data_IF_259291222209
#
_entry.id   IF_259291222209
#
_cell.length_a   1.000
_cell.length_b   1.000
_cell.length_c   1.000
_cell.angle_alpha   90.00
_cell.angle_beta   90.00
_cell.angle_gamma   90.00
#
_symmetry.space_group_name_H-M   'P 1'
#
loop_
_entity.id
_entity.type
_entity.pdbx_description
1 polymer ?
#
# COMPACT_ATOMS: atom_id res chain seq x y z
N UNK A 1 -43.74 -47.89 33.19
CA UNK A 1 -43.05 -48.10 31.77
C UNK A 1 -40.97 -47.48 31.70
N UNK A 2 -39.90 -48.26 31.98
CA UNK A 2 -38.81 -47.57 32.38
C UNK A 2 -38.21 -47.40 30.82
N UNK A 3 -37.84 -46.25 31.01
CA UNK A 3 -37.05 -46.04 29.42
C UNK A 3 -35.73 -46.57 29.40
N UNK A 4 -35.49 -47.92 29.00
CA UNK A 4 -34.15 -47.59 28.73
C UNK A 4 -33.13 -46.82 27.70
N UNK A 5 -32.59 -46.00 28.68
CA UNK A 5 -31.91 -45.17 28.48
C UNK A 5 -30.22 -45.91 27.87
N UNK A 6 -29.36 -45.71 26.63
CA UNK A 6 -28.70 -46.22 26.34
C UNK A 6 -27.03 -46.43 27.00
N UNK A 7 -26.29 -47.10 27.00
CA UNK A 7 -24.74 -47.20 27.84
C UNK A 7 -23.85 -45.50 27.55
N UNK A 8 -24.27 -44.82 26.52
CA UNK A 8 -23.68 -43.57 26.78
C UNK A 8 -24.58 -42.51 27.51
N UNK A 9 -25.15 -42.42 27.93
CA UNK A 9 -26.03 -41.26 28.56
C UNK A 9 -25.07 -41.15 30.43
N UNK A 10 -24.82 -42.65 31.12
CA UNK A 10 -23.89 -42.34 32.01
C UNK A 10 -22.41 -42.30 32.25
N UNK A 11 -22.08 -41.18 31.86
CA UNK A 11 -20.73 -41.31 32.00
C UNK A 11 -20.18 -39.64 33.18
N UNK A 12 -19.70 -40.06 34.00
CA UNK A 12 -19.84 -38.58 35.06
C UNK A 12 -19.31 -37.07 34.38
N UNK A 13 -19.91 -36.38 35.62
CA UNK A 13 -19.65 -34.89 34.64
C UNK A 13 -18.52 -34.40 34.44
N UNK A 14 -17.55 -35.31 35.28
CA UNK A 14 -15.73 -34.68 34.94
C UNK A 14 -14.85 -34.65 33.89
N UNK A 15 -16.06 -34.32 32.58
CA UNK A 15 -15.24 -34.54 31.70
C UNK A 15 -15.08 -33.37 30.83
N UNK A 16 -16.26 -32.50 31.26
CA UNK A 16 -16.89 -31.46 30.65
C UNK A 16 -15.84 -30.05 30.01
N UNK A 17 -14.14 -30.45 30.81
CA UNK A 17 -13.23 -29.80 30.03
C UNK A 17 -13.10 -30.03 28.42
N UNK A 18 -13.46 -31.49 28.35
CA UNK A 18 -13.06 -31.45 26.64
C UNK A 18 -13.90 -31.37 26.11
N UNK A 19 -13.72 -30.32 24.50
CA UNK A 19 -14.66 -29.95 23.47
C UNK A 19 -15.80 -31.25 23.07
N UNK A 20 -16.59 -30.92 23.55
CA UNK A 20 -17.59 -32.01 23.53
C UNK A 20 -17.77 -31.91 21.70
N UNK A 21 -18.22 -33.11 20.85
CA UNK A 21 -18.27 -32.70 19.61
C UNK A 21 -19.54 -32.57 19.10
N UNK A 22 -20.50 -31.71 18.87
CA UNK A 22 -21.62 -30.67 18.47
C UNK A 22 -22.05 -32.08 17.11
N UNK A 23 -22.23 -33.28 17.60
CA UNK A 23 -23.08 -34.19 16.71
C UNK A 23 -24.15 -33.54 15.07
N UNK A 24 -24.52 -33.08 16.33
CA UNK A 24 -26.16 -32.21 15.43
C UNK A 24 -25.59 -31.18 14.60
N UNK A 25 -25.39 -30.32 14.94
CA UNK A 25 -23.88 -29.33 14.18
C UNK A 25 -22.98 -29.77 12.98
N UNK A 26 -22.40 -30.78 13.38
CA UNK A 26 -21.70 -31.03 11.86
C UNK A 26 -22.75 -32.09 11.12
N UNK A 27 -23.10 -32.64 11.69
CA UNK A 27 -24.38 -33.60 10.79
C UNK A 27 -25.22 -32.28 9.88
N UNK A 28 -25.43 -30.92 10.19
CA UNK A 28 -26.06 -30.17 9.83
C UNK A 28 -25.59 -29.20 8.60
N UNK A 29 -24.15 -28.93 8.73
CA UNK A 29 -22.71 -28.58 8.28
C UNK A 29 -22.69 -29.42 6.92
N UNK A 30 -22.75 -30.98 7.00
CA UNK A 30 -22.47 -31.82 6.11
C UNK A 30 -23.28 -32.64 5.36
N UNK A 31 -25.18 -31.85 6.06
CA UNK A 31 -26.05 -31.96 4.56
C UNK A 31 -26.21 -30.41 3.65
N UNK A 32 -25.44 -29.08 4.34
CA UNK A 32 -25.45 -27.73 3.65
C UNK A 32 -24.47 -28.33 2.97
N UNK A 33 -23.26 -28.93 2.77
CA UNK A 33 -22.01 -29.37 2.14
C UNK A 33 -22.40 -30.22 0.93
N UNK A 34 -23.62 -31.33 1.30
CA UNK A 34 -23.86 -32.09 0.10
C UNK A 34 -24.69 -31.31 -1.06
N UNK A 35 -25.65 -30.70 0.04
CA UNK A 35 -26.59 -29.89 -1.11
C UNK A 35 -25.85 -28.86 -1.48
N UNK A 36 -24.80 -28.26 -1.24
CA UNK A 36 -23.61 -27.31 -2.64
C UNK A 36 -23.36 -28.40 -3.33
N UNK A 37 -22.38 -29.11 -3.26
CA UNK A 37 -22.26 -30.16 -3.86
C UNK A 37 -23.24 -30.82 -4.84
N UNK A 38 -23.99 -31.15 -5.00
CA UNK A 38 -25.51 -31.35 -5.62
C UNK A 38 -26.08 -30.13 -7.27
N UNK A 39 -25.51 -29.31 -5.90
CA UNK A 39 -26.43 -28.05 -7.43
C UNK A 39 -25.14 -27.91 -7.93
N UNK A 40 -23.87 -27.64 -7.41
CA UNK A 40 -22.66 -27.42 -8.45
C UNK A 40 -22.48 -28.94 -9.18
N UNK A 41 -22.71 -29.94 -8.50
CA UNK A 41 -22.58 -31.06 -9.36
C UNK A 41 -23.74 -31.55 -10.88
N UNK A 42 -24.65 -30.38 -10.31
CA UNK A 42 -25.66 -30.19 -11.45
C UNK A 42 -25.46 -29.34 -12.43
N UNK A 43 -24.89 -28.16 -12.52
CA UNK A 43 -24.37 -27.06 -12.93
C UNK A 43 -23.53 -27.50 -13.14
N UNK A 44 -22.06 -28.01 -13.20
CA UNK A 44 -21.39 -28.80 -14.10
C UNK A 44 -21.75 -30.13 -14.87
N UNK A 45 -23.06 -30.35 -14.96
CA UNK A 45 -23.42 -31.40 -15.96
C UNK A 45 -24.17 -30.57 -16.86
N UNK A 46 -24.75 -29.45 -16.59
CA UNK A 46 -25.49 -28.71 -17.32
C UNK A 46 -24.14 -27.81 -18.16
N UNK A 47 -23.35 -27.14 -17.81
CA UNK A 47 -22.05 -26.80 -18.30
C UNK A 47 -21.73 -27.90 -19.46
N UNK A 48 -21.25 -29.20 -18.95
CA UNK A 48 -20.74 -29.71 -19.70
C UNK A 48 -21.79 -30.59 -21.30
N UNK A 49 -22.78 -30.66 -20.62
CA UNK A 49 -24.10 -30.65 -21.73
C UNK A 49 -24.06 -29.22 -23.37
N UNK A 50 -23.82 -28.39 -22.36
CA UNK A 50 -23.04 -26.95 -23.42
C UNK A 50 -22.19 -26.94 -24.07
N UNK A 51 -20.73 -27.84 -23.57
CA UNK A 51 -20.03 -27.74 -24.14
C UNK A 51 -19.07 -26.70 -23.37
N UNK A 52 -19.25 -26.28 -22.16
CA UNK A 52 -18.79 -25.40 -21.67
C UNK A 52 -17.84 -26.08 -20.67
N UNK A 53 -16.56 -24.81 -20.19
CA UNK A 53 -16.06 -25.66 -18.80
C UNK A 53 -17.29 -24.76 -17.77
N UNK A 54 -17.01 -25.77 -16.81
CA UNK A 54 -18.19 -24.99 -15.38
C UNK A 54 -17.28 -24.14 -14.65
N UNK A 55 -17.40 -23.11 -14.59
CA UNK A 55 -16.67 -22.42 -13.51
C UNK A 55 -18.02 -21.81 -11.71
N UNK A 56 -17.11 -21.44 -10.90
CA UNK A 56 -17.94 -21.03 -9.85
C UNK A 56 -18.38 -19.73 -10.36
N UNK A 57 -19.78 -19.75 -10.31
CA UNK A 57 -20.53 -18.37 -10.47
C UNK A 57 -20.05 -16.90 -9.29
N UNK A 58 -19.93 -15.65 -9.69
CA UNK A 58 -18.61 -14.63 -9.67
C UNK A 58 -20.51 -14.16 -8.23
N UNK A 59 -19.38 -13.55 -8.00
CA UNK A 59 -20.03 -13.25 -6.17
C UNK A 59 -20.86 -11.50 -6.68
N UNK A 60 -20.03 -10.91 -7.91
CA UNK A 60 -20.53 -9.46 -7.99
C UNK A 60 -19.55 -8.51 -7.28
N UNK A 61 -19.12 -8.73 -6.66
CA UNK A 61 -17.69 -7.71 -6.10
C UNK A 61 -16.47 -7.71 -7.23
N UNK A 62 -16.64 -8.29 -8.67
CA UNK A 62 -15.37 -8.33 -9.06
C UNK A 62 -14.97 -7.31 -9.28
N UNK A 63 -13.66 -7.56 -9.55
CA UNK A 63 -12.77 -6.12 -10.74
C UNK A 63 -12.07 -6.63 -11.45
N UNK A 64 -12.21 -5.68 -12.80
CA UNK A 64 -11.78 -5.97 -13.76
C UNK A 64 -10.49 -6.37 -13.99
N UNK A 65 -9.97 -7.42 -14.75
CA UNK A 65 -8.63 -7.67 -14.75
C UNK A 65 -7.50 -6.81 -15.12
N UNK A 66 -6.56 -6.13 -14.10
CA UNK A 66 -5.64 -5.30 -14.19
C UNK A 66 -4.34 -6.04 -14.47
N UNK A 67 -3.33 -5.04 -14.64
CA UNK A 67 -2.13 -5.51 -14.80
C UNK A 67 -1.44 -6.18 -13.71
N UNK A 68 -0.37 -7.20 -14.16
CA UNK A 68 0.39 -7.75 -12.66
C UNK A 68 1.48 -6.05 -12.33
N UNK A 69 1.15 -6.09 -10.68
CA UNK A 69 2.10 -4.95 -9.82
C UNK A 69 3.39 -5.83 -10.00
N UNK A 70 3.58 -6.85 -9.40
CA UNK A 70 4.72 -7.51 -9.37
C UNK A 70 5.68 -8.21 -10.33
N UNK A 71 6.71 -8.34 -10.64
CA UNK A 71 7.41 -9.13 -11.78
C UNK A 71 7.56 -10.85 -11.06
N UNK A 72 7.04 -11.49 -11.79
CA UNK A 72 7.47 -13.18 -11.21
C UNK A 72 8.96 -13.35 -11.01
N UNK A 73 9.30 -13.35 -9.64
CA UNK A 73 10.86 -14.26 -9.32
C UNK A 73 10.97 -15.39 -9.81
N UNK A 74 11.20 -16.14 -10.53
CA UNK A 74 11.43 -17.15 -10.66
C UNK A 74 12.91 -17.30 -10.63
N UNK A 75 13.93 -16.62 -10.28
CA UNK A 75 15.32 -16.87 -9.98
C UNK A 75 15.23 -17.17 -8.18
N UNK A 76 14.38 -16.53 -7.81
CA UNK A 76 14.35 -16.90 -6.08
C UNK A 76 14.75 -18.37 -6.09
N UNK A 77 14.12 -19.27 -7.01
CA UNK A 77 13.96 -20.80 -6.37
C UNK A 77 15.34 -22.00 -7.06
N UNK A 78 16.29 -20.71 -7.82
CA UNK A 78 17.08 -21.43 -8.42
C UNK A 78 18.21 -22.05 -7.62
N UNK A 79 18.51 -23.13 -7.68
CA UNK A 79 19.22 -24.00 -6.71
C UNK A 79 18.96 -24.22 -5.64
N UNK A 80 17.85 -23.99 -4.85
CA UNK A 80 17.33 -24.33 -3.48
C UNK A 80 16.70 -25.79 -3.78
N UNK A 81 17.28 -26.49 -3.08
CA UNK A 81 16.06 -27.52 -2.45
C UNK A 81 15.69 -27.46 -1.10
N UNK A 82 14.38 -27.99 -1.30
CA UNK A 82 13.39 -27.84 -0.40
C UNK A 82 13.10 -29.31 0.46
N UNK A 83 13.42 -29.66 1.97
CA UNK A 83 12.50 -31.25 2.06
C UNK A 83 11.39 -31.28 2.17
N UNK A 84 10.48 -31.91 1.86
CA UNK A 84 8.72 -31.87 1.54
C UNK A 84 8.44 -33.01 2.79
N UNK A 85 7.71 -32.90 3.95
CA UNK A 85 7.39 -33.92 4.13
C UNK A 85 6.39 -35.04 3.64
N UNK A 86 6.40 -36.62 3.44
CA UNK A 86 5.69 -37.02 3.15
C UNK A 86 4.49 -36.82 2.88
N UNK A 87 3.51 -36.36 2.03
CA UNK A 87 2.25 -36.62 2.22
C UNK A 87 1.92 -34.37 2.46
N UNK A 88 3.02 -33.87 1.91
CA UNK A 88 2.78 -32.06 1.85
C UNK A 88 1.98 -31.80 0.53
N UNK A 89 2.09 -32.53 -0.29
CA UNK A 89 0.76 -32.58 -1.27
C UNK A 89 0.53 -34.00 -2.16
N UNK A 90 -0.67 -33.68 -2.53
CA UNK A 90 -1.68 -34.86 -2.68
C UNK A 90 -2.00 -34.44 -4.64
N UNK A 91 -1.15 -34.85 -5.42
CA UNK A 91 -0.83 -34.48 -6.83
C UNK A 91 -0.73 -33.05 -6.71
N UNK A 92 -1.39 -32.22 -7.27
CA UNK A 92 -1.38 -30.86 -7.57
C UNK A 92 -1.56 -29.79 -6.61
N UNK A 93 -2.73 -30.71 -5.68
CA UNK A 93 -2.78 -29.99 -4.52
C UNK A 93 -2.30 -30.09 -3.37
N UNK A 94 -2.22 -28.77 -2.58
CA UNK A 94 -1.24 -28.56 -0.93
C UNK A 94 0.25 -28.18 -1.53
N UNK A 95 1.30 -28.21 -0.46
CA UNK A 95 1.99 -27.21 -0.48
C UNK A 95 3.29 -28.25 -0.96
N UNK A 96 3.27 -28.53 -2.30
CA UNK A 96 4.55 -29.50 -2.98
C UNK A 96 5.28 -28.48 -2.78
N UNK A 97 6.59 -29.28 -4.02
CA UNK A 97 7.96 -28.50 -4.27
C UNK A 97 7.27 -27.75 -5.42
N UNK A 98 7.85 -26.58 -5.81
CA UNK A 98 7.58 -25.85 -6.72
C UNK A 98 6.71 -24.61 -6.50
N UNK A 99 5.94 -23.85 -7.59
CA UNK A 99 5.63 -22.44 -7.03
C UNK A 99 4.30 -23.21 -6.73
N UNK A 100 3.85 -22.31 -5.34
CA UNK A 100 2.09 -22.11 -5.14
C UNK A 100 1.66 -21.03 -4.82
N UNK A 101 0.38 -21.47 -5.63
CA UNK A 101 -1.07 -20.46 -5.46
C UNK A 101 -1.93 -20.60 -4.27
N UNK A 102 -2.01 -19.39 -3.42
CA UNK A 102 -2.55 -19.48 -2.08
C UNK A 102 -4.24 -19.02 -2.38
N UNK A 103 -4.40 -18.81 -3.75
CA UNK A 103 -6.11 -18.85 -4.45
C UNK A 103 -6.56 -20.32 -4.42
N UNK A 104 -5.85 -21.00 -5.39
CA UNK A 104 -6.47 -22.01 -5.55
C UNK A 104 -6.01 -23.58 -4.95
N UNK A 105 -4.68 -23.14 -4.27
CA UNK A 105 -4.22 -24.33 -3.54
C UNK A 105 -3.64 -25.61 -3.97
N UNK A 106 -3.09 -24.47 -5.58
CA UNK A 106 -2.49 -25.72 -6.25
C UNK A 106 -1.11 -25.38 -6.43
N UNK A 107 0.39 -26.52 -6.55
CA UNK A 107 1.21 -26.32 -6.96
C UNK A 107 1.14 -26.74 -8.31
N UNK A 108 2.28 -26.05 -8.69
CA UNK A 108 3.00 -25.82 -10.37
C UNK A 108 4.39 -26.49 -9.98
N UNK A 109 5.15 -27.31 -10.64
CA UNK A 109 6.39 -27.84 -11.13
C UNK A 109 7.32 -26.81 -11.86
N UNK A 110 6.75 -26.51 -12.83
CA UNK A 110 7.32 -25.83 -14.20
C UNK A 110 6.50 -24.25 -14.00
N UNK A 111 7.76 -23.67 -14.76
CA UNK A 111 7.27 -21.72 -14.49
C UNK A 111 6.48 -21.54 -15.27
N UNK A 112 6.38 -22.23 -16.62
CA UNK A 112 5.21 -21.76 -17.86
C UNK A 112 3.92 -22.41 -17.41
N UNK A 113 3.62 -23.71 -16.41
CA UNK A 113 2.45 -24.49 -16.11
C UNK A 113 1.88 -23.18 -14.78
N UNK A 114 3.06 -22.38 -14.43
CA UNK A 114 2.43 -21.28 -13.30
C UNK A 114 1.74 -20.36 -13.92
N UNK A 115 2.64 -19.83 -14.67
CA UNK A 115 2.36 -18.38 -15.63
C UNK A 115 0.83 -18.58 -16.64
N UNK A 116 0.90 -19.99 -17.10
CA UNK A 116 -0.66 -20.62 -17.48
C UNK A 116 -2.04 -20.12 -16.30
N UNK A 117 -1.54 -20.97 -15.19
CA UNK A 117 -2.34 -20.79 -13.98
C UNK A 117 -2.65 -19.77 -13.79
N UNK A 118 -2.02 -18.70 -13.51
CA UNK A 118 -2.38 -17.44 -13.23
C UNK A 118 -2.89 -16.51 -14.01
N UNK A 119 -3.17 -17.14 -15.65
CA UNK A 119 -3.35 -16.31 -16.59
C UNK A 119 -4.69 -17.14 -16.44
N UNK A 120 -5.03 -18.64 -15.97
CA UNK A 120 -5.95 -18.74 -16.58
C UNK A 120 -7.41 -18.35 -15.74
N UNK A 121 -8.59 -18.67 -16.48
CA UNK A 121 -10.17 -18.20 -16.00
C UNK A 121 -10.60 -18.88 -14.76
N UNK A 122 -9.74 -19.99 -14.54
CA UNK A 122 -9.92 -20.68 -13.05
C UNK A 122 -9.65 -19.94 -12.07
N UNK A 123 -8.34 -18.90 -12.39
CA UNK A 123 -7.58 -18.72 -11.12
C UNK A 123 -8.05 -17.09 -11.01
N UNK A 124 -8.52 -16.25 -12.45
CA UNK A 124 -8.94 -15.30 -12.06
C UNK A 124 -10.30 -15.00 -11.41
N UNK A 125 -11.04 -16.12 -11.90
CA UNK A 125 -12.58 -16.29 -10.66
C UNK A 125 -11.79 -16.61 -9.23
N UNK A 126 -10.82 -17.68 -8.72
CA UNK A 126 -11.38 -17.38 -7.70
C UNK A 126 -10.58 -16.39 -6.80
N UNK A 127 -9.73 -15.26 -7.52
CA UNK A 127 -9.37 -13.95 -7.30
C UNK A 127 -10.76 -12.83 -6.97
N UNK A 128 -11.62 -13.39 -8.00
CA UNK A 128 -12.97 -12.82 -8.05
C UNK A 128 -12.59 -11.43 -9.18
N UNK A 129 -11.70 -11.86 -10.27
CA UNK A 129 -11.59 -11.10 -11.64
C UNK A 129 -12.46 -11.76 -12.60
N UNK A 130 -13.15 -11.03 -13.50
CA UNK A 130 -14.22 -11.31 -14.79
C UNK A 130 -13.04 -11.46 -15.92
N UNK A 131 -12.04 -11.70 -15.88
CA UNK A 131 -11.20 -11.64 -17.52
C UNK A 131 -11.03 -10.71 -18.16
N UNK A 132 -11.77 -9.81 -18.19
CA UNK A 132 -12.08 -8.90 -18.62
C UNK A 132 -11.65 -7.58 -18.62
N UNK A 133 -11.03 -6.80 -19.23
CA UNK A 133 -10.15 -5.66 -19.64
C UNK A 133 -10.80 -4.38 -19.44
N UNK A 134 -10.64 -3.16 -19.25
CA UNK A 134 -10.98 -1.97 -19.28
C UNK A 134 -10.30 -1.23 -20.69
N UNK A 135 -10.98 -0.69 -21.47
CA UNK A 135 -10.50 -0.25 -22.91
C UNK A 135 -9.83 1.19 -22.07
N UNK A 136 -8.79 1.14 -22.42
CA UNK A 136 -7.81 2.55 -22.45
C UNK A 136 -8.18 3.59 -23.39
N UNK A 137 -8.44 4.87 -21.96
CA UNK A 137 -8.74 6.56 -23.12
C UNK A 137 -7.40 7.06 -23.37
N UNK A 138 -7.32 7.67 -24.61
CA UNK A 138 -5.94 8.73 -25.15
C UNK A 138 -6.08 9.60 -23.97
N UNK A 139 -6.08 9.82 -23.02
CA UNK A 139 -5.35 10.35 -21.41
C UNK A 139 -4.66 9.54 -20.61
N UNK A 140 -5.49 8.27 -20.63
CA UNK A 140 -4.76 6.78 -20.16
C UNK A 140 -3.58 6.96 -20.72
N UNK A 141 -3.62 6.74 -21.61
CA UNK A 141 -1.99 6.64 -22.91
C UNK A 141 -1.60 7.52 -22.54
N UNK A 142 -1.81 8.58 -22.40
CA UNK A 142 -1.02 10.36 -21.85
C UNK A 142 0.01 9.90 -20.45
N UNK A 143 -0.84 9.80 -19.88
CA UNK A 143 -0.58 9.72 -18.32
C UNK A 143 0.35 8.62 -17.69
N UNK A 144 -0.19 7.17 -18.83
CA UNK A 144 1.16 6.01 -18.72
C UNK A 144 2.56 6.25 -19.33
N UNK A 145 2.39 7.17 -20.50
CA UNK A 145 3.99 7.33 -21.13
C UNK A 145 4.75 8.60 -20.33
N UNK A 146 3.71 9.65 -19.93
CA UNK A 146 4.58 10.39 -18.47
C UNK A 146 4.99 9.63 -17.36
N UNK A 147 4.23 8.31 -17.15
CA UNK A 147 4.44 7.40 -15.67
C UNK A 147 6.38 7.14 -16.28
N UNK A 148 6.22 6.05 -17.43
CA UNK A 148 7.21 5.47 -18.02
C UNK A 148 8.48 6.44 -18.30
N UNK A 149 8.50 7.83 -18.71
CA UNK A 149 9.25 8.53 -19.55
C UNK A 149 9.90 8.94 -17.93
N UNK A 150 9.36 9.92 -16.92
CA UNK A 150 9.55 10.05 -15.33
C UNK A 150 10.52 8.82 -14.60
N UNK A 151 10.05 7.51 -15.02
CA UNK A 151 11.07 6.53 -14.68
C UNK A 151 12.25 5.77 -14.77
N UNK A 152 12.21 6.02 -16.32
CA UNK A 152 13.54 6.40 -17.24
C UNK A 152 14.55 7.30 -16.89
N UNK A 153 13.84 8.94 -16.76
CA UNK A 153 14.93 9.89 -16.16
C UNK A 153 15.07 9.28 -15.09
N UNK A 154 14.89 8.76 -13.77
CA UNK A 154 14.82 8.54 -12.96
C UNK A 154 16.27 7.66 -12.57
N UNK A 155 15.87 6.41 -13.44
CA UNK A 155 17.03 5.45 -13.41
C UNK A 155 18.19 6.00 -14.39
N UNK A 156 18.06 6.64 -15.61
CA UNK A 156 18.94 7.67 -16.17
C UNK A 156 19.92 8.45 -14.64
N UNK A 157 19.22 9.00 -14.74
CA UNK A 157 19.95 9.88 -13.17
C UNK A 157 20.55 9.39 -11.94
N UNK A 158 20.23 7.84 -11.56
CA UNK A 158 20.78 6.65 -10.76
C UNK A 158 22.06 6.00 -11.72
N UNK A 159 22.11 6.11 -12.70
CA UNK A 159 23.13 5.17 -13.91
C UNK A 159 24.40 6.52 -13.92
N UNK A 160 24.05 7.62 -14.34
CA UNK A 160 25.13 9.04 -14.31
C UNK A 160 25.17 8.95 -12.81
N UNK A 161 26.34 8.44 -12.66
CA UNK A 161 27.55 9.00 -11.88
C UNK A 161 28.86 8.44 -11.85
N UNK A 162 29.22 9.58 -12.63
CA UNK A 162 30.91 9.57 -12.11
C UNK A 162 30.68 10.37 -11.25
N UNK A 163 31.85 10.39 -10.17
CA UNK A 163 32.24 11.21 -8.87
C UNK A 163 32.47 12.70 -9.21
N UNK A 164 32.20 12.73 -10.36
CA UNK A 164 32.66 14.56 -10.69
C UNK A 164 31.11 14.98 -11.10
N UNK A 165 30.35 14.11 -12.00
CA UNK A 165 28.84 14.77 -12.13
C UNK A 165 28.11 15.41 -10.61
N UNK A 166 28.79 13.86 -9.68
CA UNK A 166 27.62 14.50 -8.36
C UNK A 166 27.92 15.70 -7.46
N UNK A 167 29.64 15.52 -7.27
CA UNK A 167 29.99 16.86 -6.86
C UNK A 167 29.69 18.07 -7.61
N UNK A 168 29.85 18.27 -8.86
CA UNK A 168 28.69 19.31 -9.95
C UNK A 168 27.38 19.88 -9.51
N UNK A 169 26.80 18.44 -9.71
CA UNK A 169 25.27 18.41 -9.33
C UNK A 169 25.30 19.36 -7.76
N UNK A 170 25.64 18.64 -6.89
CA UNK A 170 25.69 19.32 -5.11
C UNK A 170 26.04 20.62 -5.15
N UNK A 171 27.13 21.30 -5.86
CA UNK A 171 27.78 22.80 -6.15
C UNK A 171 26.38 23.41 -6.45
N UNK A 172 25.76 22.86 -7.98
CA UNK A 172 24.46 23.69 -8.17
C UNK A 172 23.41 24.19 -7.39
N UNK A 173 23.46 22.33 -6.75
CA UNK A 173 22.03 22.37 -5.78
C UNK A 173 21.98 23.32 -4.05
N UNK A 174 23.51 23.32 -3.77
CA UNK A 174 23.66 23.77 -2.92
C UNK A 174 24.01 26.03 -3.05
N UNK A 175 24.07 25.80 -4.60
CA UNK A 175 23.50 27.30 -5.02
C UNK A 175 22.44 27.90 -5.11
N UNK A 176 21.80 26.87 -5.90
CA UNK A 176 20.53 27.45 -6.03
C UNK A 176 19.62 27.46 -4.43
N UNK A 177 19.78 26.45 -3.49
CA UNK A 177 19.26 26.56 -2.47
C UNK A 177 19.81 27.84 -1.69
N UNK A 178 21.66 28.81 -1.76
CA UNK A 178 21.38 29.92 -1.23
C UNK A 178 21.01 30.84 -2.32
N UNK A 179 20.55 30.94 -3.18
CA UNK A 179 19.68 31.96 -4.17
C UNK A 179 18.19 32.19 -3.63
N UNK A 180 17.58 30.74 -3.02
CA UNK A 180 16.46 31.07 -2.52
C UNK A 180 16.61 31.34 -1.10
N UNK A 181 17.13 31.01 -0.54
CA UNK A 181 17.55 31.01 1.44
C UNK A 181 17.77 32.96 1.04
N UNK A 182 18.52 33.31 -0.10
CA UNK A 182 18.63 35.06 -0.46
C UNK A 182 17.41 35.62 -1.01
N UNK A 183 16.34 35.07 -1.81
CA UNK A 183 15.20 35.35 -1.96
C UNK A 183 14.42 35.93 -1.15
N UNK A 184 14.41 34.62 -0.13
CA UNK A 184 13.39 34.36 0.89
C UNK A 184 13.85 35.59 1.72
N UNK A 185 15.10 35.83 2.70
CA UNK A 185 15.44 36.77 3.14
C UNK A 185 15.07 37.91 2.99
N UNK A 186 14.99 38.58 1.63
CA UNK A 186 14.63 39.68 0.97
C UNK A 186 13.32 39.81 0.86
N UNK A 187 12.62 38.78 0.86
CA UNK A 187 10.78 38.75 0.68
C UNK A 187 10.24 39.40 2.21
N UNK A 188 11.30 38.70 3.21
CA UNK A 188 11.38 39.08 4.51
C UNK A 188 11.54 40.20 4.92
N UNK A 189 12.52 41.09 4.52
CA UNK A 189 12.91 42.33 4.68
C UNK A 189 12.05 43.31 3.96
N UNK A 190 11.60 43.07 3.19
CA UNK A 190 10.40 43.66 2.12
C UNK A 190 8.99 43.55 2.97
N UNK A 191 8.90 42.55 3.86
CA UNK A 191 7.88 42.19 4.68
C UNK A 191 7.64 43.30 5.31
N UNK A 192 8.81 43.24 6.20
CA UNK A 192 9.23 44.08 7.33
C UNK A 192 9.15 45.69 6.87
N UNK A 193 9.59 45.81 6.00
CA UNK A 193 9.40 47.36 5.72
C UNK A 193 8.04 47.61 5.16
N UNK A 194 7.59 46.55 4.77
CA UNK A 194 5.83 47.80 4.97
C UNK A 194 5.28 47.53 6.06
N UNK A 195 5.46 46.34 6.92
CA UNK A 195 4.65 47.12 7.93
C UNK A 195 5.29 48.12 8.82
N UNK A 196 6.66 48.43 9.09
CA UNK A 196 7.36 50.03 9.15
C UNK A 196 6.35 51.01 9.01
N UNK A 197 6.49 50.65 7.60
CA UNK A 197 5.68 52.14 6.48
C UNK A 197 4.24 52.04 7.18
N UNK A 198 3.02 50.94 6.99
CA UNK A 198 2.23 50.63 7.91
C UNK A 198 2.22 51.22 9.55
N UNK A 199 3.54 51.06 9.92
CA UNK A 199 2.82 51.77 11.72
C UNK A 199 3.34 53.15 11.42
N UNK A 200 4.42 53.50 10.71
CA UNK A 200 4.73 54.81 10.84
C UNK A 200 3.39 55.86 10.32
N UNK A 201 2.67 55.22 9.05
CA UNK A 201 1.61 56.00 8.59
C UNK A 201 0.43 56.14 9.93
N UNK A 202 -0.06 54.98 10.24
CA UNK A 202 -0.59 54.86 11.94
C UNK A 202 -0.14 55.52 12.82
N UNK A 203 1.19 55.91 12.69
CA UNK A 203 2.03 56.94 13.91
C UNK A 203 1.75 58.62 13.37
N UNK A 204 1.53 58.51 12.37
CA UNK A 204 1.47 60.14 11.38
C UNK A 204 -0.18 60.56 11.61
N UNK A 205 -0.61 59.37 11.23
CA UNK A 205 -2.18 59.84 11.53
C UNK A 205 -2.64 59.63 13.26
N UNK A 206 -1.77 59.39 13.97
CA UNK A 206 -2.28 59.57 15.22
C UNK A 206 -1.82 61.02 16.28
N UNK A 207 -0.98 61.82 15.29
CA UNK A 207 0.04 62.60 15.64
C UNK A 207 -0.23 64.16 15.39
N UNK A 208 -1.18 64.23 14.87
CA UNK A 208 -2.01 65.66 14.84
C UNK A 208 -2.50 66.16 15.75
N UNK A 209 -3.13 65.80 17.37
CA UNK A 209 -2.96 66.34 18.36
C UNK A 209 -2.22 65.91 19.52
N UNK A 210 -1.54 66.41 20.27
CA UNK A 210 -1.26 66.37 21.57
C UNK A 210 0.47 66.60 21.42
N UNK A 211 0.45 67.50 21.44
CA UNK A 211 1.82 68.40 22.28
C UNK A 211 1.95 67.75 23.85
N UNK A 212 2.71 67.06 23.79
CA UNK A 212 3.47 66.94 25.91
C UNK A 212 4.93 66.34 24.93
N UNK A 213 5.58 67.59 26.22
CA UNK A 213 7.13 67.51 26.10
C UNK A 213 7.58 66.72 26.87
N UNK A 214 8.57 65.38 26.93
CA UNK A 214 8.91 64.50 27.60
C UNK A 214 9.80 63.11 26.51
N UNK A 215 11.17 63.44 26.02
CA UNK A 215 12.07 62.70 25.78
C UNK A 215 11.96 61.42 25.95
N UNK A 216 11.91 60.34 25.98
CA UNK A 216 12.19 58.89 26.70
C UNK A 216 13.19 58.32 25.47
N UNK A 217 14.16 58.57 24.15
CA UNK A 217 14.58 57.43 23.52
C UNK A 217 14.48 56.00 24.25
N UNK A 218 14.33 55.23 22.94
CA UNK A 218 13.33 53.89 23.37
C UNK A 218 15.12 52.90 23.90
N UNK A 219 16.44 53.73 23.75
CA UNK A 219 17.62 53.62 24.25
C UNK A 219 17.75 53.70 26.02
N UNK A 220 17.27 54.41 26.29
CA UNK A 220 17.56 54.03 27.68
C UNK A 220 16.55 53.01 28.90
N UNK A 221 15.12 52.58 27.85
CA UNK A 221 14.45 51.56 28.08
C UNK A 221 14.88 49.94 28.10
N UNK A 222 16.38 50.17 27.09
CA UNK A 222 16.70 48.77 26.36
C UNK A 222 18.30 48.95 27.26
N UNK A 223 19.11 50.06 27.91
CA UNK A 223 19.97 50.16 29.21
C UNK A 223 19.29 49.51 30.50
N UNK A 224 17.97 49.87 30.58
CA UNK A 224 17.63 49.43 31.83
C UNK A 224 17.51 47.94 32.03
N UNK A 225 17.02 47.59 31.04
CA UNK A 225 16.88 45.95 30.91
C UNK A 225 17.96 44.61 30.76
N UNK A 226 19.14 45.89 30.96
CA UNK A 226 20.67 45.18 31.13
C UNK A 226 21.47 44.35 29.71
N UNK A 227 20.68 44.77 28.69
CA UNK A 227 21.61 44.13 27.56
C UNK A 227 22.48 45.37 26.32
N UNK A 228 23.19 45.24 27.68
CA UNK A 228 24.86 46.08 27.28
C UNK A 228 25.52 45.20 26.59
N UNK A 229 25.58 45.37 24.88
CA UNK A 229 27.39 45.01 24.51
C UNK A 229 27.78 43.65 24.43
N UNK A 230 26.92 42.53 23.29
CA UNK A 230 27.83 41.80 22.83
C UNK A 230 28.73 42.36 21.11
N UNK A 231 30.26 43.03 22.00
CA UNK A 231 30.94 43.31 20.98
C UNK A 231 31.19 43.50 19.62
N UNK A 232 31.14 44.97 19.08
CA UNK A 232 31.44 45.00 17.84
C UNK A 232 32.92 45.07 17.64
N UNK A 233 33.46 43.58 17.53
CA UNK A 233 34.83 43.28 17.16
C UNK A 233 34.94 44.04 15.43
N UNK A 234 35.60 45.00 15.19
CA UNK A 234 36.30 45.57 13.81
C UNK A 234 37.70 44.81 13.89
N UNK A 235 37.28 43.86 12.97
CA UNK A 235 38.64 43.84 12.36
C UNK A 235 38.51 42.76 11.05
#
# INVERSE_FOLDING_TARGET
MSSKKGAYETNASDTDFRKKYDREANVAKAREQEAKEKEEGRLRYEAKLAGKKYYAPLAGDETLTSARATRLDVSANVGKTILLPAGAATGKRGRGAGFYCQACDLTFKDSLQWVEHENSMQHLRAIGQTGEVQRASAEDVRRRIDEIWERLEREKHEEVVSLGERLEGRRIEDEKDREERRRKRKELAERKKEEKEKEVAVKKDYGEDIRVEGEHDEDDMMASMGIVGFGSSKK
#
